data_IF_814510130104
#
_entry.id   IF_814510130104
#
_cell.length_a   1.000
_cell.length_b   1.000
_cell.length_c   1.000
_cell.angle_alpha   90.00
_cell.angle_beta   90.00
_cell.angle_gamma   90.00
#
_symmetry.space_group_name_H-M   'P 1'
#
loop_
_entity.id
_entity.type
_entity.pdbx_description
1 polymer ?
#
# COMPACT_ATOMS: atom_id res chain seq x y z
N UNK A 1 -11.22 13.32 33.12
CA UNK A 1 -9.85 13.19 33.81
C UNK A 1 -9.21 11.23 33.69
N UNK A 2 -10.43 10.21 33.53
CA UNK A 2 -9.42 8.92 33.35
C UNK A 2 -8.35 8.77 32.10
N UNK A 3 -9.02 9.30 30.72
CA UNK A 3 -8.20 9.36 29.37
C UNK A 3 -6.69 9.93 29.75
N UNK A 4 -6.70 11.41 30.40
CA UNK A 4 -5.30 11.95 30.65
C UNK A 4 -4.29 11.10 31.59
N UNK A 5 -5.08 10.15 32.56
CA UNK A 5 -4.52 8.92 33.07
C UNK A 5 -3.46 8.01 32.87
N UNK A 6 -4.38 7.30 31.89
CA UNK A 6 -4.41 6.39 30.97
C UNK A 6 -3.11 6.83 29.77
N UNK A 7 -3.33 8.01 29.06
CA UNK A 7 -2.34 8.62 28.14
C UNK A 7 -1.16 8.85 28.89
N UNK A 8 -0.66 9.42 29.90
CA UNK A 8 0.28 10.20 30.73
C UNK A 8 0.77 9.32 31.52
N UNK A 9 0.50 7.72 31.75
CA UNK A 9 1.30 6.92 32.51
C UNK A 9 2.22 6.79 32.42
N UNK A 10 3.66 6.78 33.52
CA UNK A 10 4.70 6.71 33.07
C UNK A 10 5.59 5.26 31.91
N UNK A 11 4.83 4.51 32.21
CA UNK A 11 5.39 3.19 31.35
C UNK A 11 4.94 3.45 29.97
N UNK A 12 3.83 4.01 29.23
CA UNK A 12 3.96 4.67 27.74
C UNK A 12 4.64 5.45 27.37
N UNK A 13 5.28 6.55 28.03
CA UNK A 13 6.35 6.99 28.20
C UNK A 13 7.89 6.36 28.42
N UNK A 14 8.22 5.11 28.42
CA UNK A 14 8.84 4.29 27.97
C UNK A 14 8.87 3.89 27.15
N UNK A 15 7.64 3.10 26.47
CA UNK A 15 7.22 2.01 25.95
C UNK A 15 7.37 2.90 23.80
N UNK A 16 6.74 4.29 24.11
CA UNK A 16 6.25 4.53 23.03
C UNK A 16 7.82 5.13 22.08
N UNK A 17 8.57 5.54 22.76
CA UNK A 17 10.31 6.00 21.75
C UNK A 17 10.55 4.19 21.67
N UNK A 18 10.39 3.27 21.69
CA UNK A 18 11.05 2.13 21.11
C UNK A 18 10.58 2.22 19.97
N UNK A 19 8.91 2.63 19.59
CA UNK A 19 8.00 2.56 18.14
C UNK A 19 8.73 3.59 17.13
N UNK A 20 9.14 4.38 18.02
CA UNK A 20 9.91 5.69 16.84
C UNK A 20 10.56 5.28 15.82
N UNK A 21 11.46 4.12 16.08
CA UNK A 21 12.12 3.42 14.91
C UNK A 21 11.89 2.38 14.24
N UNK A 22 10.63 1.90 14.63
CA UNK A 22 9.88 1.04 13.79
C UNK A 22 8.59 1.79 12.85
N UNK A 23 8.01 3.19 13.34
CA UNK A 23 7.28 3.87 12.61
C UNK A 23 8.35 4.55 11.47
N UNK A 24 9.62 5.00 11.56
CA UNK A 24 10.51 5.17 10.78
C UNK A 24 10.54 4.47 9.30
N UNK A 25 10.10 2.92 9.40
CA UNK A 25 10.58 2.35 8.28
C UNK A 25 9.10 2.56 7.48
N UNK A 26 7.92 3.30 7.57
CA UNK A 26 6.52 3.74 7.48
C UNK A 26 5.72 2.21 7.17
N UNK A 27 5.62 1.99 8.42
CA UNK A 27 4.93 0.37 8.03
C UNK A 27 3.12 0.93 7.91
N UNK A 28 2.46 1.64 7.39
CA UNK A 28 1.33 1.90 7.25
C UNK A 28 1.27 1.81 5.66
N UNK A 29 2.63 1.95 5.09
CA UNK A 29 2.19 1.98 3.57
C UNK A 29 2.24 0.58 2.87
N UNK A 30 2.59 -0.64 4.22
CA UNK A 30 2.59 -1.44 3.26
C UNK A 30 1.19 -2.46 3.41
N UNK A 31 -0.30 -1.70 4.25
CA UNK A 31 -1.22 -1.50 3.40
C UNK A 31 -1.78 -1.90 2.14
N UNK A 32 -0.80 -0.92 1.17
CA UNK A 32 -1.04 -0.97 -0.15
C UNK A 32 -0.64 -1.99 -0.82
N UNK A 33 0.96 -2.22 -0.30
CA UNK A 33 2.33 -2.81 -1.09
C UNK A 33 1.68 -4.43 -0.67
N UNK A 34 1.17 -4.88 -0.01
CA UNK A 34 0.98 -6.14 0.76
C UNK A 34 -0.21 -6.09 0.12
N UNK A 35 -1.35 -5.79 -0.39
CA UNK A 35 -2.53 -5.73 -0.64
C UNK A 35 -2.32 -6.47 -2.47
N UNK A 36 -0.99 -5.51 -3.18
CA UNK A 36 -0.80 -5.98 -4.50
C UNK A 36 0.07 -6.90 -4.56
N UNK A 37 0.77 -7.53 -3.64
CA UNK A 37 1.60 -8.79 -3.34
C UNK A 37 0.15 -10.28 -3.18
N UNK A 38 -0.81 -9.48 -2.62
CA UNK A 38 -1.86 -10.74 -2.33
C UNK A 38 -2.41 -10.90 -3.48
N UNK A 39 -3.16 -10.02 -4.50
CA UNK A 39 -3.89 -9.68 -5.79
C UNK A 39 -3.03 -10.59 -6.61
N UNK A 40 -1.76 -10.54 -6.85
CA UNK A 40 -0.82 -11.30 -7.63
C UNK A 40 -0.63 -12.71 -7.48
N UNK A 41 -0.54 -13.15 -5.51
CA UNK A 41 -1.22 -14.53 -5.20
C UNK A 41 -2.14 -15.05 -5.67
N UNK A 42 -3.31 -14.08 -5.38
CA UNK A 42 -4.61 -14.43 -5.99
C UNK A 42 -4.57 -15.10 -7.32
N UNK A 43 -4.57 -13.97 -8.50
CA UNK A 43 -4.86 -14.06 -9.60
C UNK A 43 -4.40 -15.41 -10.40
N UNK A 44 -3.15 -15.93 -9.91
CA UNK A 44 -2.34 -16.60 -10.13
C UNK A 44 -3.08 -18.58 -9.89
N UNK A 45 -3.51 -18.38 -8.69
CA UNK A 45 -4.45 -19.17 -7.87
C UNK A 45 -5.65 -19.59 -8.66
N UNK A 46 -6.71 -18.53 -8.48
CA UNK A 46 -8.14 -18.05 -9.50
C UNK A 46 -7.85 -18.43 -11.22
N UNK A 47 -6.21 -18.32 -11.52
CA UNK A 47 -6.98 -18.59 -12.67
C UNK A 47 -5.95 -20.20 -13.20
N UNK A 48 -5.73 -20.72 -11.86
CA UNK A 48 -5.53 -22.14 -11.63
C UNK A 48 -6.68 -23.25 -11.35
N UNK A 49 -7.62 -22.83 -11.04
CA UNK A 49 -9.09 -23.32 -10.78
C UNK A 49 -8.63 -23.13 -9.16
N UNK A 50 -8.20 -22.84 -8.55
CA UNK A 50 -7.70 -23.30 -6.95
C UNK A 50 -8.83 -22.86 -6.58
N UNK A 51 -9.41 -21.32 -6.73
CA UNK A 51 -11.04 -21.44 -6.12
C UNK A 51 -10.12 -20.66 -4.58
N UNK A 52 -9.26 -19.72 -4.15
CA UNK A 52 -8.76 -19.50 -3.10
C UNK A 52 -9.90 -19.07 -2.22
N UNK A 53 -10.12 -18.99 -1.12
CA UNK A 53 -11.04 -19.05 -0.06
C UNK A 53 -10.38 -19.61 1.24
N UNK A 54 -10.32 -18.97 2.32
CA UNK A 54 -9.66 -19.15 3.57
C UNK A 54 -8.37 -19.91 3.67
N UNK A 55 -7.66 -19.39 3.02
CA UNK A 55 -6.27 -20.09 2.97
C UNK A 55 -5.57 -19.43 4.44
N UNK A 56 -5.65 -20.98 5.71
CA UNK A 56 -5.24 -20.76 6.49
C UNK A 56 -4.04 -21.33 6.75
N UNK A 57 -3.20 -22.31 5.92
CA UNK A 57 -1.78 -22.75 5.53
C UNK A 57 -1.04 -21.66 5.83
N UNK A 58 -0.23 -21.76 6.88
CA UNK A 58 1.24 -21.05 7.12
C UNK A 58 2.43 -21.43 6.03
N UNK A 59 2.80 -20.37 5.42
CA UNK A 59 4.05 -21.08 4.56
C UNK A 59 5.35 -19.51 4.92
N UNK A 60 6.33 -20.22 5.09
CA UNK A 60 7.71 -19.61 5.59
C UNK A 60 8.00 -18.68 4.43
N UNK A 61 7.99 -19.02 3.30
CA UNK A 61 8.46 -18.13 2.11
C UNK A 61 7.51 -17.19 1.38
N UNK A 62 6.25 -17.02 1.71
CA UNK A 62 5.48 -15.74 2.37
C UNK A 62 5.76 -14.95 2.84
N UNK A 63 5.70 -15.52 3.90
CA UNK A 63 6.46 -14.39 5.35
C UNK A 63 7.72 -14.03 4.65
N UNK A 64 8.87 -14.83 4.57
CA UNK A 64 10.44 -14.36 4.12
C UNK A 64 9.81 -12.72 2.13
N UNK A 65 9.29 -13.57 1.23
CA UNK A 65 8.51 -12.49 0.31
C UNK A 65 7.83 -11.38 0.88
N UNK A 66 7.27 -11.14 1.79
CA UNK A 66 6.61 -10.05 2.16
C UNK A 66 7.54 -9.14 3.33
N UNK A 67 8.63 -9.87 4.13
CA UNK A 67 9.57 -9.06 5.17
C UNK A 67 10.47 -8.60 3.85
N UNK A 68 11.12 -9.22 3.25
CA UNK A 68 11.81 -8.58 1.78
C UNK A 68 11.23 -7.75 1.55
N UNK A 69 10.48 -8.00 0.27
CA UNK A 69 9.59 -6.75 -0.20
C UNK A 69 9.23 -5.42 0.37
N UNK A 70 9.00 -5.74 1.95
CA UNK A 70 8.72 -4.48 2.93
C UNK A 70 9.97 -3.53 3.37
N UNK A 71 10.69 -4.22 3.28
CA UNK A 71 12.53 -3.84 3.74
C UNK A 71 12.86 -2.60 2.35
N UNK A 72 12.63 -3.44 1.59
CA UNK A 72 13.84 -2.43 0.37
C UNK A 72 12.66 -1.63 0.17
N UNK A 73 11.28 -1.60 0.52
CA UNK A 73 9.96 -0.08 0.46
C UNK A 73 10.03 0.35 1.31
N UNK A 74 10.61 0.21 2.58
CA UNK A 74 11.04 1.01 3.81
C UNK A 74 12.09 1.77 3.02
N UNK A 75 13.19 1.45 2.51
CA UNK A 75 14.50 2.11 1.98
C UNK A 75 14.27 3.36 1.35
N UNK A 76 13.00 2.99 0.31
CA UNK A 76 12.07 4.08 -0.73
C UNK A 76 11.96 5.23 0.08
N UNK A 77 10.64 4.77 0.89
CA UNK A 77 10.80 5.66 1.93
C UNK A 77 11.17 6.33 2.58
N UNK A 78 12.46 6.09 2.82
CA UNK A 78 13.07 6.46 4.17
C UNK A 78 14.06 7.45 2.91
N UNK A 79 14.80 7.46 1.66
CA UNK A 79 15.29 8.11 0.65
C UNK A 79 13.96 9.20 0.45
N UNK A 80 13.56 8.94 -0.05
CA UNK A 80 12.16 10.23 -0.25
C UNK A 80 11.59 11.39 0.95
N UNK A 81 11.43 10.76 2.05
CA UNK A 81 11.75 11.79 3.28
C UNK A 81 13.54 12.70 3.39
N UNK A 82 14.18 11.70 3.11
CA UNK A 82 15.47 13.05 3.18
C UNK A 82 15.67 13.47 1.80
N UNK A 83 15.35 13.42 0.80
CA UNK A 83 15.14 13.85 -0.38
C UNK A 83 13.97 15.33 -0.52
N UNK A 84 12.92 15.29 -0.21
CA UNK A 84 11.68 15.98 -0.72
C UNK A 84 11.11 16.36 0.86
N UNK A 85 11.46 17.89 1.38
CA UNK A 85 11.20 18.26 2.59
C UNK A 85 9.46 18.02 2.99
N UNK A 86 8.45 17.92 1.85
CA UNK A 86 7.16 18.10 1.58
C UNK A 86 6.87 16.66 2.30
N UNK A 87 7.41 15.80 1.88
CA UNK A 87 7.13 14.01 2.43
C UNK A 87 7.71 13.91 4.06
N UNK A 88 8.06 15.16 4.70
CA UNK A 88 8.88 14.95 6.31
C UNK A 88 7.35 14.93 7.19
N UNK A 89 7.10 13.70 7.60
CA UNK A 89 6.01 13.45 8.85
C UNK A 89 7.01 14.04 10.31
N UNK A 90 5.94 14.27 10.64
CA UNK A 90 5.98 14.56 12.21
C UNK A 90 7.39 13.55 13.12
N UNK A 91 7.31 12.31 12.83
CA UNK A 91 7.84 11.37 13.17
C UNK A 91 9.45 11.35 12.84
N UNK A 92 9.55 12.02 11.36
CA UNK A 92 10.94 12.03 10.83
C UNK A 92 11.34 13.04 10.71
N UNK A 93 10.88 14.10 11.34
CA UNK A 93 11.28 15.07 12.22
C UNK A 93 12.21 14.92 13.72
N UNK A 94 11.00 14.22 14.05
CA UNK A 94 11.35 13.64 15.50
C UNK A 94 12.96 12.85 15.64
N UNK A 95 13.32 12.02 14.71
CA UNK A 95 14.30 11.34 14.23
C UNK A 95 15.00 11.90 13.96
N UNK A 96 15.08 12.67 12.68
CA UNK A 96 16.12 13.70 12.42
C UNK A 96 16.89 14.72 14.01
N UNK A 97 16.53 14.52 14.11
CA UNK A 97 16.66 14.96 15.73
C UNK A 97 17.71 14.40 16.73
N UNK A 98 17.91 13.02 16.75
CA UNK A 98 18.24 12.15 17.26
C UNK A 98 19.73 11.46 16.28
N UNK A 99 19.41 11.04 15.05
CA UNK A 99 20.54 10.50 13.93
C UNK A 99 20.84 11.34 13.24
N UNK A 100 22.28 11.54 12.53
CA UNK A 100 22.66 12.15 11.72
C UNK A 100 22.34 11.13 10.38
N UNK A 101 22.17 12.21 8.95
CA UNK A 101 21.35 11.97 7.71
C UNK A 101 22.50 10.75 7.07
N UNK A 102 23.62 10.80 7.31
CA UNK A 102 25.07 9.78 7.44
C UNK A 102 24.38 7.77 8.08
N UNK A 103 23.59 8.26 9.14
CA UNK A 103 23.06 7.14 9.50
C UNK A 103 21.98 6.88 8.76
N UNK A 104 20.86 7.46 8.31
CA UNK A 104 19.51 6.73 7.59
C UNK A 104 19.86 6.59 6.56
N UNK A 105 21.26 6.88 5.74
CA UNK A 105 21.71 6.08 4.12
C UNK A 105 22.22 5.00 4.49
N UNK A 106 23.19 4.67 5.89
CA UNK A 106 23.70 3.33 5.89
C UNK A 106 22.59 2.67 6.28
N UNK A 107 21.68 2.60 7.15
CA UNK A 107 20.77 1.96 7.44
C UNK A 107 19.53 1.60 6.23
N UNK A 108 19.27 2.48 5.14
CA UNK A 108 18.82 2.45 4.02
C UNK A 108 19.37 1.02 3.05
N UNK A 109 20.52 1.70 3.27
CA UNK A 109 21.32 0.24 2.07
C UNK A 109 21.41 -0.57 2.82
N UNK A 110 21.67 -1.04 4.10
CA UNK A 110 21.56 -2.48 4.98
C UNK A 110 20.20 -2.75 4.94
N UNK A 111 18.83 -2.32 4.79
CA UNK A 111 17.65 -2.65 4.09
C UNK A 111 17.63 -3.10 3.04
N UNK A 112 18.25 -2.65 2.41
CA UNK A 112 18.26 -3.00 0.64
C UNK A 112 18.80 -4.42 0.50
N UNK A 113 20.11 -4.38 1.27
CA UNK A 113 20.90 -5.61 1.51
C UNK A 113 19.76 -6.76 1.80
N UNK A 114 19.69 -6.62 3.33
CA UNK A 114 19.08 -7.70 4.09
C UNK A 114 17.82 -8.15 2.98
N UNK A 115 16.82 -7.42 2.62
CA UNK A 115 16.18 -7.28 1.97
C UNK A 115 16.13 -8.42 0.67
N UNK A 116 17.12 -8.36 -0.44
CA UNK A 116 17.27 -8.94 -1.42
C UNK A 116 18.21 -10.21 -0.80
N UNK A 117 18.57 -10.20 0.33
CA UNK A 117 19.04 -11.97 1.08
C UNK A 117 18.03 -12.71 1.29
N UNK A 118 16.69 -11.62 1.39
CA UNK A 118 15.62 -12.28 2.27
C UNK A 118 14.97 -13.23 0.91
N UNK A 119 14.82 -12.05 -0.43
CA UNK A 119 13.76 -12.68 -1.55
C UNK A 119 15.09 -13.92 -2.09
N UNK A 120 16.32 -13.90 -1.94
CA UNK A 120 17.27 -15.22 -2.31
C UNK A 120 16.35 -16.80 -1.65
N UNK A 121 16.38 -16.26 -0.85
CA UNK A 121 15.55 -17.96 0.18
C UNK A 121 14.58 -17.82 -0.22
N UNK A 122 13.19 -16.64 -0.91
CA UNK A 122 12.36 -16.85 -1.35
C UNK A 122 12.10 -17.56 -2.97
N UNK A 123 12.51 -16.73 -3.66
CA UNK A 123 13.38 -17.51 -5.15
C UNK A 123 14.25 -16.55 -6.00
N UNK A 124 14.95 -17.18 -6.30
CA UNK A 124 15.71 -16.39 -7.59
C UNK A 124 15.18 -15.22 -8.83
N UNK A 125 13.80 -15.75 -8.95
CA UNK A 125 12.88 -14.70 -9.71
C UNK A 125 12.44 -13.68 -8.71
N UNK A 126 11.94 -13.93 -7.77
CA UNK A 126 12.06 -12.86 -6.67
C UNK A 126 12.90 -11.77 -6.29
N UNK A 127 13.90 -12.53 -6.41
CA UNK A 127 15.20 -11.44 -5.99
C UNK A 127 15.49 -10.33 -7.69
N UNK A 128 15.07 -11.30 -8.48
CA UNK A 128 15.23 -10.00 -9.65
C UNK A 128 14.38 -9.38 -9.68
N UNK A 129 12.83 -9.23 -8.84
CA UNK A 129 11.74 -8.23 -9.28
C UNK A 129 12.38 -7.41 -7.72
N UNK A 130 13.08 -7.88 -6.91
CA UNK A 130 13.18 -6.55 -5.89
C UNK A 130 14.45 -5.62 -6.43
N UNK A 131 15.28 -6.75 -7.65
CA UNK A 131 16.64 -5.31 -8.41
C UNK A 131 15.90 -4.99 -9.21
N UNK A 132 14.40 -5.30 -9.78
CA UNK A 132 14.41 -4.27 -10.83
C UNK A 132 12.76 -3.06 -10.10
N UNK A 133 12.82 -3.44 -8.83
CA UNK A 133 12.43 -2.22 -8.09
C UNK A 133 13.15 -1.34 -7.68
N UNK A 134 14.35 -1.29 -7.23
CA UNK A 134 15.81 -0.39 -6.95
C UNK A 134 15.84 0.12 -8.21
N UNK A 135 15.87 -0.39 -9.20
CA UNK A 135 16.09 0.28 -10.57
C UNK A 135 15.07 1.34 -10.77
N UNK A 136 14.08 0.58 -10.88
CA UNK A 136 12.55 1.62 -11.13
C UNK A 136 12.55 2.50 -9.68
N UNK A 137 13.14 2.61 -8.88
CA UNK A 137 13.17 3.39 -7.65
C UNK A 137 13.71 4.71 -8.06
N UNK A 138 15.24 4.11 -8.65
CA UNK A 138 16.46 5.05 -8.69
C UNK A 138 15.91 5.99 -10.11
N UNK A 139 15.18 5.40 -11.14
CA UNK A 139 14.87 6.03 -12.69
C UNK A 139 14.22 6.66 -12.18
N UNK A 140 13.03 6.46 -11.32
CA UNK A 140 11.86 7.57 -11.33
C UNK A 140 12.51 9.05 -10.28
N UNK A 141 13.07 8.32 -9.33
CA UNK A 141 14.29 9.69 -8.48
C UNK A 141 14.44 10.73 -9.41
N UNK A 142 15.23 10.38 -10.23
CA UNK A 142 15.96 10.83 -11.16
C UNK A 142 16.03 11.51 -12.52
N UNK A 143 14.76 10.83 -13.29
CA UNK A 143 14.25 11.68 -14.60
C UNK A 143 12.73 11.56 -14.48
N UNK A 144 11.74 11.36 -13.67
CA UNK A 144 10.49 11.19 -13.64
C UNK A 144 9.93 11.40 -12.53
N UNK A 145 9.37 12.20 -12.43
CA UNK A 145 8.72 13.59 -11.16
C UNK A 145 7.40 13.19 -11.51
N UNK A 146 6.75 12.49 -11.96
CA UNK A 146 5.25 12.07 -12.16
C UNK A 146 5.35 10.77 -10.86
N UNK A 147 4.68 10.74 -9.93
CA UNK A 147 4.38 9.89 -8.52
C UNK A 147 3.42 9.21 -9.14
N UNK A 148 2.37 9.41 -9.75
CA UNK A 148 1.53 8.43 -10.50
C UNK A 148 2.31 7.24 -11.19
N UNK A 149 2.90 7.38 -12.01
CA UNK A 149 3.59 6.28 -12.79
C UNK A 149 4.78 5.50 -12.33
N UNK A 150 6.11 6.07 -11.12
CA UNK A 150 6.35 5.36 -10.32
C UNK A 150 5.52 4.28 -9.71
N UNK A 151 4.35 5.13 -8.95
CA UNK A 151 3.47 3.81 -7.76
C UNK A 151 2.88 3.01 -8.94
N UNK A 152 2.51 3.59 -9.88
CA UNK A 152 1.82 1.80 -11.20
C UNK A 152 2.82 1.22 -11.24
N UNK A 153 4.12 1.22 -11.50
CA UNK A 153 5.38 0.43 -11.68
C UNK A 153 5.86 -0.11 -10.59
N UNK A 154 5.54 -0.05 -9.19
CA UNK A 154 5.99 -0.15 -8.02
C UNK A 154 4.76 -1.65 -7.63
N UNK A 155 3.27 -0.92 -8.04
CA UNK A 155 2.03 -1.89 -7.89
C UNK A 155 2.34 -3.34 -9.25
N UNK A 156 2.93 -2.71 -10.21
CA UNK A 156 3.06 -4.00 -11.08
C UNK A 156 4.07 -5.03 -10.94
N UNK A 157 5.06 -4.22 -10.53
CA UNK A 157 6.79 -4.95 -9.68
C UNK A 157 6.38 -6.41 -8.46
N UNK A 158 5.34 -5.51 -7.56
CA UNK A 158 5.26 -6.25 -6.57
C UNK A 158 3.65 -7.19 -7.05
N UNK A 159 2.88 -6.82 -7.84
CA UNK A 159 2.28 -7.95 -8.44
C UNK A 159 2.50 -9.20 -8.97
N UNK A 160 3.62 -9.14 -9.57
CA UNK A 160 4.24 -9.88 -10.19
C UNK A 160 4.83 -10.40 -9.60
N UNK A 161 5.80 -10.53 -8.05
CA UNK A 161 6.23 -10.52 -7.19
C UNK A 161 5.68 -12.38 -6.38
N UNK A 162 4.19 -11.53 -6.11
CA UNK A 162 3.31 -12.81 -5.78
C UNK A 162 2.97 -13.69 -6.58
N UNK A 163 2.69 -13.02 -7.92
CA UNK A 163 1.99 -14.38 -8.97
C UNK A 163 3.73 -15.24 -8.89
N UNK A 164 4.89 -14.80 -9.10
CA UNK A 164 6.13 -15.58 -9.39
C UNK A 164 5.78 -16.71 -8.39
N UNK A 165 5.72 -15.82 -6.92
CA UNK A 165 6.34 -16.78 -6.26
C UNK A 165 5.09 -17.86 -5.99
N UNK A 166 3.51 -17.77 -5.97
CA UNK A 166 2.25 -18.58 -6.16
C UNK A 166 2.64 -20.05 -7.32
N UNK A 167 3.59 -19.32 -8.11
CA UNK A 167 3.60 -20.16 -9.24
C UNK A 167 4.41 -21.59 -9.12
N UNK A 168 5.65 -21.04 -8.27
CA UNK A 168 6.57 -21.91 -8.36
C UNK A 168 6.12 -23.19 -7.19
N UNK A 169 5.43 -22.38 -5.96
CA UNK A 169 5.02 -23.33 -4.97
C UNK A 169 3.89 -24.34 -5.47
N UNK A 170 2.80 -23.65 -5.98
CA UNK A 170 1.38 -24.20 -6.34
C UNK A 170 1.11 -24.79 -7.47
N UNK A 171 1.07 -23.96 -8.23
CA UNK A 171 0.75 -24.23 -9.82
C UNK A 171 1.21 -24.77 -11.05
N UNK A 172 2.34 -24.42 -10.77
CA UNK A 172 3.47 -24.51 -11.94
C UNK A 172 3.37 -23.71 -13.29
N UNK A 173 1.99 -22.91 -13.13
CA UNK A 173 1.72 -22.43 -14.38
C UNK A 173 2.65 -20.84 -14.82
N UNK A 174 2.58 -21.16 -16.34
CA UNK A 174 3.64 -20.17 -16.81
C UNK A 174 2.49 -18.74 -17.06
N UNK A 175 2.80 -17.85 -17.16
CA UNK A 175 2.59 -16.68 -17.39
C UNK A 175 2.05 -16.29 -19.10
N UNK A 176 0.66 -16.60 -19.07
CA UNK A 176 0.43 -16.81 -20.80
C UNK A 176 -0.12 -15.24 -21.27
N UNK A 177 -0.17 -14.75 -22.39
CA UNK A 177 -0.69 -13.75 -23.13
C UNK A 177 -2.21 -13.39 -22.88
N UNK A 178 -2.79 -14.87 -22.81
CA UNK A 178 -4.57 -14.62 -22.04
C UNK A 178 -4.19 -13.83 -21.01
N UNK A 179 -3.82 -14.38 -19.74
CA UNK A 179 -3.44 -13.80 -18.79
C UNK A 179 -3.73 -12.00 -18.09
N UNK A 180 -3.48 -11.57 -19.31
CA UNK A 180 -3.37 -10.14 -19.61
C UNK A 180 -5.02 -9.85 -19.43
N UNK A 181 -5.89 -10.22 -19.31
CA UNK A 181 -7.07 -9.97 -19.68
C UNK A 181 -7.56 -9.84 -18.25
N UNK A 182 -7.37 -11.08 -17.71
CA UNK A 182 -7.39 -10.90 -16.06
C UNK A 182 -6.39 -9.68 -15.58
N UNK A 183 -5.47 -9.12 -15.94
CA UNK A 183 -4.75 -8.45 -14.95
C UNK A 183 -5.13 -6.82 -15.20
N UNK A 184 -5.92 -6.35 -16.34
CA UNK A 184 -6.00 -5.64 -16.59
C UNK A 184 -7.08 -4.19 -15.51
N UNK A 185 -7.94 -5.57 -15.44
CA UNK A 185 -9.11 -4.49 -14.58
C UNK A 185 -8.52 -4.65 -13.28
N UNK A 186 -6.64 -5.28 -12.89
CA UNK A 186 -6.36 -5.01 -10.93
C UNK A 186 -5.64 -3.61 -11.84
N UNK A 187 -4.96 -3.55 -12.25
CA UNK A 187 -3.93 -2.59 -12.41
C UNK A 187 -5.04 -0.97 -13.00
N UNK A 188 -6.01 -1.14 -13.28
CA UNK A 188 -7.13 -0.27 -13.86
C UNK A 188 -7.64 0.22 -12.66
N UNK A 189 -8.31 -0.90 -11.38
CA UNK A 189 -8.53 -0.20 -10.32
C UNK A 189 -7.54 0.76 -9.57
N UNK A 190 -5.92 0.06 -9.33
CA UNK A 190 -5.06 0.81 -8.80
C UNK A 190 -4.49 2.08 -9.13
N UNK A 191 -4.59 2.14 -10.43
CA UNK A 191 -4.66 3.60 -11.40
C UNK A 191 -5.88 4.19 -10.83
N UNK A 192 -7.14 3.81 -10.14
CA UNK A 192 -8.39 4.51 -10.06
C UNK A 192 -7.92 4.95 -8.50
N UNK A 193 -7.47 4.46 -7.72
CA UNK A 193 -6.95 4.46 -6.66
C UNK A 193 -5.72 5.71 -6.28
N UNK A 194 -4.68 5.68 -6.93
CA UNK A 194 -3.72 6.56 -7.29
C UNK A 194 -3.97 7.80 -8.30
N UNK A 195 -5.17 7.68 -8.77
CA UNK A 195 -5.70 9.36 -9.76
C UNK A 195 -6.21 9.91 -8.03
N UNK A 196 -6.98 8.70 -7.51
CA UNK A 196 -7.70 9.40 -6.19
C UNK A 196 -7.13 9.88 -5.37
N UNK A 197 -5.57 9.36 -4.74
CA UNK A 197 -4.51 9.80 -3.94
C UNK A 197 -4.51 11.62 -4.33
N UNK A 198 -3.43 11.24 -5.83
CA UNK A 198 -3.43 12.84 -6.54
C UNK A 198 -4.69 13.78 -6.29
N UNK A 199 -5.75 13.37 -6.67
CA UNK A 199 -6.72 14.33 -6.12
C UNK A 199 -7.08 15.27 -5.40
N UNK A 200 -6.73 14.05 -4.02
CA UNK A 200 -6.50 14.68 -2.31
C UNK A 200 -5.31 15.62 -2.01
N UNK A 201 -4.19 14.87 -2.56
CA UNK A 201 -2.85 15.93 -2.46
C UNK A 201 -2.93 17.19 -3.07
N UNK A 202 -3.47 17.32 -4.48
CA UNK A 202 -3.89 18.89 -4.72
C UNK A 202 -5.06 19.38 -4.33
N UNK A 203 -6.06 18.54 -3.99
CA UNK A 203 -7.03 19.73 -3.14
C UNK A 203 -6.43 20.21 -1.79
N UNK A 204 -5.40 19.48 -1.13
CA UNK A 204 -4.77 20.54 -0.04
C UNK A 204 -3.69 21.57 -0.56
N UNK A 205 -3.23 21.48 -2.00
CA UNK A 205 -2.03 22.75 -2.47
C UNK A 205 -2.63 23.69 -2.80
N UNK A 206 -2.09 24.71 -2.05
CA UNK A 206 -2.81 25.84 -3.22
C UNK A 206 -2.54 26.27 -4.22
N UNK A 207 -1.11 25.70 -4.74
CA UNK A 207 -0.60 25.78 -6.44
C UNK A 207 -1.94 25.14 -7.16
N UNK A 208 -2.66 24.34 -7.00
CA UNK A 208 -3.16 23.45 -7.77
C UNK A 208 -4.95 23.13 -7.57
N UNK A 209 -5.32 24.12 -7.98
CA UNK A 209 -7.03 24.31 -7.32
C UNK A 209 -7.57 23.67 -8.72
N UNK A 210 -7.98 21.70 -7.82
CA UNK A 210 -8.53 21.46 -8.59
C UNK A 210 -10.27 21.95 -8.19
N UNK A 211 -10.97 22.00 -10.00
CA UNK A 211 -12.47 22.57 -9.73
C UNK A 211 -13.37 21.57 -9.59
N UNK A 212 -14.58 22.20 -8.59
CA UNK A 212 -15.30 21.14 -8.87
C UNK A 212 -16.24 20.62 -10.35
N UNK A 213 -16.25 19.33 -10.51
CA UNK A 213 -16.86 18.78 -11.99
C UNK A 213 -15.73 19.12 -12.73
N UNK A 214 -14.29 18.64 -12.08
CA UNK A 214 -13.42 18.54 -13.27
C UNK A 214 -12.69 16.91 -13.28
N UNK A 215 -12.28 16.97 -14.63
CA UNK A 215 -12.36 15.23 -15.61
C UNK A 215 -11.17 15.00 -14.67
N UNK A 216 -10.27 15.50 -13.32
CA UNK A 216 -9.60 14.49 -13.09
C UNK A 216 -10.51 13.65 -11.91
N UNK A 217 -11.02 14.29 -11.50
CA UNK A 217 -12.43 13.66 -10.32
C UNK A 217 -13.08 12.71 -11.22
N UNK A 218 -13.17 12.74 -12.29
CA UNK A 218 -14.38 12.18 -13.12
C UNK A 218 -13.54 10.28 -13.69
N UNK A 219 -12.15 11.21 -13.84
CA UNK A 219 -11.13 9.64 -14.41
C UNK A 219 -11.63 8.52 -13.38
N UNK A 220 -11.23 8.83 -12.07
CA UNK A 220 -11.13 7.71 -11.44
C UNK A 220 -12.66 6.67 -11.74
N UNK A 221 -13.56 7.37 -11.60
CA UNK A 221 -14.87 6.74 -11.66
C UNK A 221 -14.78 5.99 -12.67
N UNK A 222 -14.98 6.48 -14.13
CA UNK A 222 -14.46 6.13 -15.58
C UNK A 222 -13.48 4.54 -15.63
N UNK A 223 -12.52 4.53 -14.62
CA UNK A 223 -11.52 3.40 -14.97
C UNK A 223 -12.70 2.32 -13.91
N UNK A 224 -12.73 2.35 -12.68
CA UNK A 224 -13.77 1.71 -11.66
C UNK A 224 -14.79 1.24 -12.71
N UNK A 225 -15.48 1.81 -13.27
CA UNK A 225 -16.69 1.35 -14.54
C UNK A 225 -15.68 0.21 -15.32
N UNK A 226 -14.89 0.52 -16.20
CA UNK A 226 -14.53 -0.30 -16.96
C UNK A 226 -13.30 -1.47 -15.88
N UNK A 227 -13.13 -0.97 -15.27
CA UNK A 227 -12.31 -2.54 -14.30
C UNK A 227 -13.42 -3.49 -13.84
N UNK A 228 -14.53 -3.26 -13.58
CA UNK A 228 -15.98 -3.83 -13.03
C UNK A 228 -16.41 -4.32 -14.00
N UNK A 229 -16.41 -4.07 -15.82
CA UNK A 229 -17.29 -3.99 -16.55
C UNK A 229 -16.06 -5.54 -17.38
N UNK A 230 -14.88 -5.08 -17.48
CA UNK A 230 -14.21 -6.90 -17.76
C UNK A 230 -14.09 -7.67 -16.74
N UNK A 231 -14.06 -7.07 -15.06
CA UNK A 231 -13.97 -8.17 -14.52
C UNK A 231 -15.34 -8.79 -14.47
N UNK A 232 -16.53 -8.77 -14.63
CA UNK A 232 -17.70 -9.06 -14.78
C UNK A 232 -17.60 -10.21 -16.05
N UNK A 233 -16.88 -9.64 -17.25
CA UNK A 233 -16.71 -10.36 -18.41
C UNK A 233 -16.08 -11.67 -17.99
N UNK A 234 -15.09 -11.67 -17.35
CA UNK A 234 -13.84 -12.57 -16.88
C UNK A 234 -14.62 -13.09 -16.11
N UNK A 235 -15.51 -12.93 -15.33
CA UNK A 235 -16.06 -13.76 -14.20
C UNK A 235 -15.27 -14.32 -12.60
N UNK A 236 -14.48 -13.14 -12.63
CA UNK A 236 -13.63 -12.74 -11.54
C UNK A 236 -14.24 -12.15 -10.56
N UNK A 237 -14.80 -12.81 -9.49
CA UNK A 237 -15.71 -12.29 -8.24
C UNK A 237 -14.91 -10.77 -7.80
N UNK A 238 -13.51 -11.32 -6.85
CA UNK A 238 -12.89 -10.14 -6.53
C UNK A 238 -12.84 -8.75 -6.89
N UNK A 239 -12.41 -8.68 -8.22
CA UNK A 239 -12.39 -7.43 -9.10
C UNK A 239 -14.01 -6.77 -9.44
N UNK A 240 -14.94 -7.41 -9.71
CA UNK A 240 -16.38 -6.59 -10.01
C UNK A 240 -16.79 -6.18 -8.79
N UNK A 241 -16.83 -7.52 -7.88
CA UNK A 241 -16.93 -6.72 -6.03
C UNK A 241 -16.49 -5.10 -5.33
N UNK A 242 -15.72 -5.48 -5.61
CA UNK A 242 -14.54 -4.39 -5.04
C UNK A 242 -14.88 -3.00 -6.01
N UNK A 243 -14.86 -3.16 -7.27
CA UNK A 243 -15.12 -2.45 -7.88
C UNK A 243 -16.60 -1.34 -8.25
N UNK A 244 -17.57 -2.01 -7.93
CA UNK A 244 -18.64 -1.70 -8.17
C UNK A 244 -19.34 -1.46 -6.50
N UNK A 245 -18.64 -1.84 -5.28
CA UNK A 245 -18.64 -1.13 -4.09
C UNK A 245 -17.73 0.43 -4.16
N UNK A 246 -16.56 0.14 -4.89
CA UNK A 246 -15.70 1.87 -5.01
C UNK A 246 -16.44 2.62 -5.88
N UNK A 247 -17.14 2.42 -6.69
CA UNK A 247 -17.73 3.51 -7.26
C UNK A 247 -18.55 4.44 -6.89
N UNK A 248 -18.91 3.72 -5.76
CA UNK A 248 -20.10 4.76 -5.13
C UNK A 248 -19.53 5.98 -4.13
N UNK A 249 -18.19 5.85 -3.73
CA UNK A 249 -17.48 6.29 -2.92
C UNK A 249 -16.87 7.84 -3.93
N UNK A 250 -16.52 7.36 -5.06
CA UNK A 250 -15.50 8.53 -5.97
C UNK A 250 -16.71 9.10 -6.84
N UNK A 251 -18.37 8.31 -7.03
CA UNK A 251 -19.06 9.09 -7.44
C UNK A 251 -19.75 10.51 -6.02
N UNK A 252 -19.29 9.99 -5.15
CA UNK A 252 -19.94 11.03 -4.19
C UNK A 252 -18.71 12.00 -3.95
N UNK A 253 -17.54 12.04 -4.12
CA UNK A 253 -16.70 12.68 -4.12
C UNK A 253 -16.38 13.80 -5.35
N UNK A 254 -17.31 13.12 -6.76
CA UNK A 254 -17.28 13.66 -7.82
C UNK A 254 -18.28 15.24 -7.88
N UNK A 255 -19.27 14.89 -6.92
CA UNK A 255 -20.86 15.32 -7.07
C UNK A 255 -20.52 16.64 -5.55
N UNK A 256 -19.98 16.18 -4.69
CA UNK A 256 -20.06 16.83 -3.26
C UNK A 256 -18.32 17.59 -3.37
N UNK A 257 -17.53 17.34 -3.61
CA UNK A 257 -16.46 18.02 -3.79
C UNK A 257 -15.64 18.41 -2.42
N UNK A 258 -16.18 17.54 -1.34
CA UNK A 258 -15.44 17.79 -0.37
C UNK A 258 -14.52 17.23 0.34
N UNK A 259 -13.29 17.57 0.57
CA UNK A 259 -11.80 17.09 0.96
C UNK A 259 -12.21 15.77 1.97
N UNK A 260 -13.21 15.56 2.86
CA UNK A 260 -13.35 14.46 3.57
C UNK A 260 -14.20 13.45 2.55
N UNK A 261 -15.03 13.71 1.09
CA UNK A 261 -15.09 12.88 0.44
C UNK A 261 -14.30 12.10 -0.72
N UNK A 262 -13.84 12.98 -1.03
CA UNK A 262 -11.46 12.68 -1.53
C UNK A 262 -11.00 11.79 -0.90
N UNK A 263 -11.60 12.12 1.10
CA UNK A 263 -10.18 10.48 1.64
C UNK A 263 -10.99 9.61 1.87
N UNK A 264 -12.65 9.76 1.57
CA UNK A 264 -13.14 8.46 1.71
C UNK A 264 -13.54 7.79 0.18
N UNK A 265 -12.96 8.45 -0.82
CA UNK A 265 -13.32 7.67 -1.95
C UNK A 265 -11.38 7.25 -2.35
N UNK A 266 -10.61 7.85 -1.55
CA UNK A 266 -9.45 6.67 -1.60
C UNK A 266 -9.23 5.73 -0.43
N UNK A 267 -9.72 5.96 0.74
CA UNK A 267 -9.34 5.28 2.11
C UNK A 267 -10.28 3.92 1.90
N UNK A 268 -11.67 3.85 1.74
CA UNK A 268 -12.70 3.26 1.39
C UNK A 268 -12.28 2.15 0.32
N UNK A 269 -12.16 2.64 -0.73
CA UNK A 269 -11.65 1.53 -1.48
C UNK A 269 -10.60 0.76 -0.93
N UNK A 270 -10.07 1.28 -0.99
CA UNK A 270 -8.55 0.38 -0.70
C UNK A 270 -8.79 -0.65 0.82
N UNK A 271 -9.77 0.06 1.82
CA UNK A 271 -9.80 -0.77 3.13
C UNK A 271 -11.14 -2.36 2.35
N UNK A 272 -11.68 -1.76 1.69
CA UNK A 272 -12.92 -2.61 1.24
C UNK A 272 -12.02 -3.99 0.16
N UNK A 273 -11.24 -3.50 -0.54
CA UNK A 273 -10.13 -4.23 -1.42
C UNK A 273 -9.48 -5.32 -0.11
N UNK A 274 -8.41 -4.65 0.90
CA UNK A 274 -8.06 -5.57 1.58
C UNK A 274 -8.96 -6.44 2.60
N UNK A 275 -10.54 -5.79 2.76
CA UNK A 275 -11.30 -6.43 3.70
C UNK A 275 -11.69 -7.86 2.57
N UNK A 276 -12.06 -7.91 1.38
CA UNK A 276 -11.97 -8.83 0.33
C UNK A 276 -11.05 -9.92 0.22
N UNK A 277 -9.74 -8.99 0.20
CA UNK A 277 -8.57 -10.28 0.37
C UNK A 277 -8.37 -10.72 1.80
N UNK A 278 -8.69 -10.54 2.87
CA UNK A 278 -8.65 -10.96 4.16
C UNK A 278 -9.29 -12.17 4.13
N UNK A 279 -10.80 -12.33 3.13
CA UNK A 279 -11.80 -13.43 3.19
C UNK A 279 -10.91 -15.17 2.73
N UNK A 280 -9.61 -14.06 1.59
CA UNK A 280 -9.04 -15.20 0.65
C UNK A 280 -7.91 -15.88 1.93
N UNK A 281 -7.07 -14.77 2.55
CA UNK A 281 -5.50 -14.43 2.61
C UNK A 281 -6.09 -14.18 4.63
N UNK A 282 -6.17 -14.91 5.57
CA UNK A 282 -6.69 -14.51 7.01
C UNK A 282 -5.87 -14.29 7.49
N UNK A 283 -4.62 -14.24 7.39
CA UNK A 283 -3.64 -14.08 7.97
C UNK A 283 -3.19 -12.52 8.23
N UNK A 284 -3.17 -11.87 6.57
CA UNK A 284 -3.06 -10.73 6.19
C UNK A 284 -3.89 -9.63 7.46
N UNK A 285 -5.08 -10.58 7.50
CA UNK A 285 -5.80 -9.79 8.57
C UNK A 285 -5.32 -9.23 9.90
N UNK A 286 -4.69 -10.41 10.28
CA UNK A 286 -3.93 -10.52 11.65
C UNK A 286 -2.88 -9.53 11.63
N UNK A 287 -1.98 -9.59 10.40
CA UNK A 287 -0.85 -8.25 10.40
C UNK A 287 -1.51 -6.77 10.42
N UNK A 288 -2.68 -6.60 9.71
CA UNK A 288 -3.32 -5.34 9.73
C UNK A 288 -4.16 -4.89 10.93
N UNK A 289 -4.33 -5.82 11.38
CA UNK A 289 -5.07 -5.74 13.22
C UNK A 289 -4.22 -5.13 13.89
N UNK A 290 -2.86 -6.06 13.93
CA UNK A 290 -1.73 -5.76 14.93
C UNK A 290 -1.12 -4.28 14.51
N UNK A 291 -1.38 -3.72 13.41
CA UNK A 291 -0.38 -2.76 12.56
C UNK A 291 -1.20 -1.68 12.91
N UNK A 292 -2.62 -1.82 12.84
CA UNK A 292 -3.35 -0.33 13.05
C UNK A 292 -3.63 -0.47 14.60
N UNK A 293 -3.38 -1.40 15.60
CA UNK A 293 -3.26 -1.17 16.75
C UNK A 293 -2.42 -1.01 17.36
N UNK A 294 -0.89 -1.01 16.86
CA UNK A 294 0.40 -0.42 16.81
C UNK A 294 0.06 0.87 16.81
N UNK A 295 -0.02 1.68 15.65
CA UNK A 295 -0.07 2.65 15.03
C UNK A 295 -0.89 3.24 15.73
N UNK A 296 -2.10 3.28 16.21
CA UNK A 296 -3.03 3.98 16.82
C UNK A 296 -2.63 4.85 18.38
N UNK A 297 -1.93 3.32 19.28
CA UNK A 297 -1.37 3.19 20.07
C UNK A 297 -0.07 4.51 19.99
N UNK A 298 0.66 4.17 19.00
CA UNK A 298 1.63 4.79 18.79
C UNK A 298 1.29 6.64 18.60
N UNK A 299 0.61 6.82 17.45
CA UNK A 299 -0.02 8.53 17.43
C UNK A 299 -0.37 8.95 18.56
N UNK A 300 -1.14 7.71 19.23
CA UNK A 300 -2.07 8.87 20.25
C UNK A 300 -1.08 8.91 21.26
N UNK A 301 -0.13 8.20 22.29
CA UNK A 301 0.42 8.45 23.08
C UNK A 301 2.06 9.34 22.77
N UNK A 302 2.29 9.72 21.53
CA UNK A 302 3.31 10.06 20.74
C UNK A 302 3.01 11.83 20.69
N UNK A 303 1.79 11.79 19.75
CA UNK A 303 1.53 13.04 19.04
C UNK A 303 0.27 14.28 19.60
N UNK A 304 -0.46 13.08 20.55
CA UNK A 304 -1.81 13.02 20.91
C UNK A 304 -2.78 13.15 19.52
N UNK A 305 -2.33 12.45 18.56
CA UNK A 305 -3.00 12.24 17.35
C UNK A 305 -3.86 10.75 17.76
N UNK A 306 -4.90 11.07 17.16
CA UNK A 306 -6.23 9.66 17.43
C UNK A 306 -5.85 9.35 15.64
N UNK A 307 -4.99 8.50 15.34
CA UNK A 307 -4.58 7.82 13.98
C UNK A 307 -4.21 6.68 13.97
N UNK A 308 -4.08 5.89 13.37
CA UNK A 308 -5.60 5.58 12.04
C UNK A 308 -6.73 5.54 12.56
N UNK A 309 -7.54 5.95 11.77
CA UNK A 309 -9.35 6.60 12.18
C UNK A 309 -9.69 5.64 10.67
N UNK A 310 -11.02 5.46 11.10
CA UNK A 310 -12.01 4.90 10.35
C UNK A 310 -13.00 6.25 10.21
N UNK A 311 -12.88 6.92 10.97
CA UNK A 311 -13.68 8.22 10.80
C UNK A 311 -12.99 9.51 10.17
N UNK A 312 -13.45 10.00 9.30
CA UNK A 312 -13.45 11.39 8.14
C UNK A 312 -14.14 12.30 9.54
N UNK A 313 -13.28 12.82 10.31
CA UNK A 313 -14.16 13.70 11.01
C UNK A 313 -13.75 15.21 10.44
N UNK A 314 -15.18 16.21 10.45
CA UNK A 314 -15.03 17.34 9.80
C UNK A 314 -14.49 18.39 10.91
N UNK A 315 -12.80 18.51 10.31
CA UNK A 315 -12.84 20.05 10.56
C UNK A 315 -12.81 20.85 9.73
#
# INVERSE_FOLDING_TARGET
MFKKFFRDHPVHKKIVPLFDEFFFFNPMNYYFSWLMICVGVYLNLFLSLLNPQFLFSFNFGYLLLFLGLSMILSSFYIFNKIDDVNERDENFILIETKYSFAKFELLSKILIFVGLILLLFVSVINTITGVLLIICFGVFQKYFKNKLIYYFCESCLLFFSGWFYTKEITTGRFFSLFDIIFLVPYFLFCLSLYMSKMNLDNYNNENFKIKKFDWKVLCPIILLIISFYIGFINSDPLISIISITSIGFNFYSFFRFYQKDMVRSLIYPLAIFNIFLMTIFPYLFMFHFVLFYISKYYHWHRFDLHYPTFLVDSE
#
